data_IF_138347725613
#
_entry.id   IF_138347725613
#
_cell.length_a   1.000
_cell.length_b   1.000
_cell.length_c   1.000
_cell.angle_alpha   90.00
_cell.angle_beta   90.00
_cell.angle_gamma   90.00
#
_symmetry.space_group_name_H-M   'P 1'
#
loop_
_entity.id
_entity.type
_entity.pdbx_description
1 polymer ?
#
# COMPACT_ATOMS: atom_id res chain seq x y z
N UNK A 1 47.55 -53.86 34.88
CA UNK A 1 46.92 -53.59 33.80
C UNK A 1 46.73 -51.90 34.56
N UNK A 2 46.97 -50.93 34.49
CA UNK A 2 47.10 -49.53 35.42
C UNK A 2 46.07 -48.78 34.43
N UNK A 3 45.19 -48.49 35.23
CA UNK A 3 44.01 -47.18 34.24
C UNK A 3 44.47 -45.99 34.67
N UNK A 4 45.06 -45.63 33.70
CA UNK A 4 45.41 -44.20 34.27
C UNK A 4 44.20 -43.21 34.15
N UNK A 5 44.10 -42.71 35.11
CA UNK A 5 42.67 -41.82 35.61
C UNK A 5 43.27 -40.33 34.80
N UNK A 6 43.12 -39.83 33.23
CA UNK A 6 42.89 -38.59 32.94
C UNK A 6 42.31 -37.91 33.74
N UNK A 7 42.91 -37.10 34.84
CA UNK A 7 42.51 -36.21 35.37
C UNK A 7 42.36 -34.58 34.03
N UNK A 8 41.05 -34.32 34.58
CA UNK A 8 40.34 -32.43 33.90
C UNK A 8 41.85 -31.90 34.06
N UNK A 9 42.06 -31.05 32.72
CA UNK A 9 42.94 -30.01 32.59
C UNK A 9 43.34 -29.19 33.80
N UNK A 10 44.25 -28.26 34.52
CA UNK A 10 44.07 -27.40 35.66
C UNK A 10 43.08 -26.32 35.18
N UNK A 11 43.04 -25.87 34.10
CA UNK A 11 42.41 -24.99 33.03
C UNK A 11 40.83 -25.33 33.25
N UNK A 12 40.26 -26.14 33.11
CA UNK A 12 39.04 -26.16 33.15
C UNK A 12 38.45 -25.88 34.60
N UNK A 13 39.11 -26.86 35.90
CA UNK A 13 39.38 -26.66 37.20
C UNK A 13 39.07 -25.29 37.68
N UNK A 14 39.92 -24.58 37.22
CA UNK A 14 40.28 -23.41 37.48
C UNK A 14 38.71 -22.30 37.01
N UNK A 15 38.99 -22.30 35.61
CA UNK A 15 37.48 -21.59 35.18
C UNK A 15 36.56 -22.12 35.63
N UNK A 16 35.63 -23.78 36.21
CA UNK A 16 34.73 -24.27 36.73
C UNK A 16 35.06 -22.95 38.33
N UNK A 17 35.77 -23.23 38.76
CA UNK A 17 35.95 -22.12 40.34
C UNK A 17 35.82 -20.85 40.25
N UNK A 18 35.96 -19.99 39.38
CA UNK A 18 35.69 -18.95 39.22
C UNK A 18 34.02 -18.79 38.31
N UNK A 19 33.86 -19.64 37.79
CA UNK A 19 32.13 -19.63 37.37
C UNK A 19 31.51 -19.97 38.66
N UNK A 20 32.20 -20.35 39.63
CA UNK A 20 31.50 -20.52 40.78
C UNK A 20 31.44 -19.21 41.85
N UNK A 21 32.36 -18.53 41.77
CA UNK A 21 32.58 -17.46 42.26
C UNK A 21 32.50 -15.99 42.43
N UNK A 22 31.82 -15.19 41.75
CA UNK A 22 31.08 -14.53 41.23
C UNK A 22 30.69 -14.19 39.99
N UNK A 23 29.40 -14.88 39.79
CA UNK A 23 28.02 -14.36 38.47
C UNK A 23 27.36 -13.43 39.20
N UNK A 24 27.02 -12.86 40.43
CA UNK A 24 26.26 -11.54 40.59
C UNK A 24 26.58 -10.43 40.02
N UNK A 25 27.89 -9.99 39.56
CA UNK A 25 27.83 -9.31 38.97
C UNK A 25 27.81 -9.23 37.47
N UNK A 26 28.39 -10.32 36.68
CA UNK A 26 28.22 -10.86 35.57
C UNK A 26 26.51 -11.34 35.14
N UNK A 27 26.03 -11.27 35.78
CA UNK A 27 24.42 -11.46 35.40
C UNK A 27 23.65 -10.70 34.50
N UNK A 28 24.09 -9.27 35.78
CA UNK A 28 23.47 -8.08 34.76
C UNK A 28 23.85 -7.85 33.34
N UNK A 29 25.11 -7.96 33.30
CA UNK A 29 26.13 -7.63 32.20
C UNK A 29 25.91 -8.63 31.14
N UNK A 30 25.28 -10.09 31.43
CA UNK A 30 25.07 -10.78 30.20
C UNK A 30 23.42 -10.44 29.93
N UNK A 31 22.81 -9.99 31.12
CA UNK A 31 21.13 -10.00 30.81
C UNK A 31 20.95 -8.56 29.64
N UNK A 32 21.88 -7.29 29.88
CA UNK A 32 22.07 -6.56 29.28
C UNK A 32 22.23 -6.73 27.76
N UNK A 33 23.37 -7.43 27.83
CA UNK A 33 23.94 -8.38 26.53
C UNK A 33 22.34 -9.11 25.68
N UNK A 34 21.88 -10.12 26.07
CA UNK A 34 20.72 -11.12 26.26
C UNK A 34 19.41 -10.26 25.51
N UNK A 35 19.07 -9.17 26.33
CA UNK A 35 18.13 -8.22 25.99
C UNK A 35 18.20 -7.59 24.69
N UNK A 36 19.90 -6.81 24.40
CA UNK A 36 20.04 -6.18 23.27
C UNK A 36 19.99 -6.94 21.95
N UNK A 37 20.42 -8.20 21.82
CA UNK A 37 20.22 -9.06 21.28
C UNK A 37 19.15 -9.81 20.88
N UNK A 38 17.97 -9.61 22.18
CA UNK A 38 16.55 -10.26 21.44
C UNK A 38 15.78 -8.96 21.03
N UNK A 39 16.28 -7.96 21.33
CA UNK A 39 15.02 -6.82 20.85
C UNK A 39 16.12 -6.91 19.16
N UNK A 40 17.10 -6.93 18.58
CA UNK A 40 17.32 -7.02 17.56
C UNK A 40 17.22 -8.29 16.80
N UNK A 41 16.91 -9.23 17.23
CA UNK A 41 16.26 -10.17 16.52
C UNK A 41 14.63 -10.17 16.39
N UNK A 42 14.26 -9.75 17.75
CA UNK A 42 12.59 -9.70 17.76
C UNK A 42 12.16 -8.10 16.24
N UNK A 43 12.87 -7.51 16.51
CA UNK A 43 13.00 -6.23 15.57
C UNK A 43 12.97 -6.79 14.43
N UNK A 44 13.51 -7.59 14.04
CA UNK A 44 13.99 -8.33 12.70
C UNK A 44 13.49 -9.24 11.85
N UNK A 45 12.76 -10.61 13.27
CA UNK A 45 11.62 -10.78 12.40
C UNK A 45 10.26 -10.21 12.31
N UNK A 46 9.82 -9.42 13.27
CA UNK A 46 8.72 -8.93 12.84
C UNK A 46 8.85 -7.83 11.31
N UNK A 47 9.62 -7.46 11.08
CA UNK A 47 10.07 -6.98 10.25
C UNK A 47 10.41 -7.83 8.80
N UNK A 48 10.47 -8.68 9.08
CA UNK A 48 10.40 -9.54 7.95
C UNK A 48 9.04 -10.63 7.33
N UNK A 49 8.43 -10.75 9.07
CA UNK A 49 7.33 -11.51 9.01
C UNK A 49 6.50 -10.25 8.34
N UNK A 50 6.12 -8.99 8.29
CA UNK A 50 5.29 -7.68 7.59
C UNK A 50 5.45 -7.75 5.90
N UNK A 51 6.88 -7.33 5.62
CA UNK A 51 7.49 -7.91 4.51
C UNK A 51 6.74 -8.97 3.94
N UNK A 52 7.24 -9.82 4.31
CA UNK A 52 6.63 -11.26 3.68
C UNK A 52 5.03 -11.44 3.96
N UNK A 53 4.32 -10.76 4.73
CA UNK A 53 2.85 -10.49 4.36
C UNK A 53 2.61 -10.07 3.27
N UNK A 54 2.95 -8.91 3.21
CA UNK A 54 2.81 -7.70 2.38
C UNK A 54 2.87 -8.23 0.78
N UNK A 55 4.00 -8.79 0.57
CA UNK A 55 4.89 -9.61 -0.80
C UNK A 55 3.84 -11.07 -1.15
N UNK A 56 3.06 -11.23 -0.16
CA UNK A 56 2.52 -12.29 -0.18
C UNK A 56 0.75 -11.63 -0.64
N UNK A 57 0.61 -10.92 -0.34
CA UNK A 57 -0.78 -10.20 -0.39
C UNK A 57 -0.48 -8.90 -1.66
N UNK A 58 0.77 -8.49 -1.84
CA UNK A 58 1.08 -7.24 -2.84
C UNK A 58 0.23 -7.47 -3.83
N UNK A 59 0.03 -8.18 -4.98
CA UNK A 59 -1.00 -8.27 -6.00
C UNK A 59 -1.93 -8.00 -5.95
N UNK A 60 -2.80 -8.23 -4.80
CA UNK A 60 -4.01 -7.80 -3.85
C UNK A 60 -3.89 -5.99 -3.62
N UNK A 61 -3.27 -5.84 -2.62
CA UNK A 61 -3.35 -4.28 -2.59
C UNK A 61 -2.05 -3.60 -3.52
N UNK A 62 -1.79 -3.74 -4.31
CA UNK A 62 -1.57 -2.95 -5.59
C UNK A 62 -2.59 -2.58 -6.45
N UNK A 63 -3.62 -4.00 -6.24
CA UNK A 63 -4.63 -4.11 -7.46
C UNK A 63 -3.81 -4.35 -9.03
N UNK A 64 -2.69 -4.82 -8.79
CA UNK A 64 -1.85 -5.19 -10.23
C UNK A 64 -0.44 -5.97 -9.65
N UNK A 65 -0.14 -6.29 -10.88
CA UNK A 65 1.68 -6.88 -11.01
C UNK A 65 2.49 -5.87 -10.60
N UNK A 66 2.49 -4.70 -11.27
CA UNK A 66 3.34 -3.39 -11.05
C UNK A 66 2.46 -2.05 -11.45
N UNK A 67 2.48 -1.22 -10.46
CA UNK A 67 1.87 0.39 -10.79
C UNK A 67 2.73 1.42 -11.22
N UNK A 68 2.35 1.93 -12.19
CA UNK A 68 2.64 3.22 -12.75
C UNK A 68 2.39 4.48 -12.13
N UNK A 69 2.68 5.25 -11.12
CA UNK A 69 2.04 6.34 -10.14
C UNK A 69 2.98 7.73 -10.96
N UNK A 70 1.70 8.30 -11.40
CA UNK A 70 2.63 9.98 -11.97
C UNK A 70 1.70 11.24 -11.46
N UNK A 71 1.92 12.52 -11.06
CA UNK A 71 1.31 13.38 -10.50
C UNK A 71 0.94 14.41 -11.33
N UNK A 72 -0.01 15.13 -11.70
CA UNK A 72 -0.25 16.46 -12.24
C UNK A 72 -0.71 16.46 -13.39
N UNK A 73 -0.49 15.00 -14.38
CA UNK A 73 -1.01 14.61 -15.49
C UNK A 73 -1.29 13.53 -15.93
N UNK A 74 -2.15 13.20 -16.64
CA UNK A 74 -2.22 11.93 -17.57
C UNK A 74 -1.19 11.05 -18.29
N UNK A 75 -1.05 9.42 -18.53
CA UNK A 75 -0.30 9.50 -19.10
C UNK A 75 -0.27 10.20 -20.80
N UNK A 76 0.96 10.22 -21.54
CA UNK A 76 1.08 10.73 -22.44
C UNK A 76 0.28 9.05 -23.29
N UNK A 77 -0.15 9.09 -24.73
CA UNK A 77 -0.46 8.39 -25.24
C UNK A 77 1.05 7.19 -25.80
N UNK A 78 1.87 7.47 -26.16
CA UNK A 78 3.52 7.05 -25.97
C UNK A 78 3.69 5.95 -24.52
N UNK A 79 3.52 6.46 -23.78
CA UNK A 79 3.13 6.32 -22.13
C UNK A 79 2.63 4.99 -21.81
N UNK A 80 1.12 5.28 -22.45
CA UNK A 80 -0.11 4.56 -22.28
C UNK A 80 -0.03 2.75 -23.05
N UNK A 81 0.71 3.18 -25.08
CA UNK A 81 0.59 2.42 -25.43
C UNK A 81 1.79 1.05 -24.98
N UNK A 82 2.66 2.05 -24.75
CA UNK A 82 3.90 0.98 -23.96
C UNK A 82 3.21 0.41 -22.49
N UNK A 83 2.70 0.62 -21.58
CA UNK A 83 1.90 -0.25 -20.54
C UNK A 83 1.01 -1.11 -20.87
N UNK A 84 -0.31 -0.39 -22.43
CA UNK A 84 -0.58 -1.62 -23.03
C UNK A 84 0.06 -2.52 -23.21
N UNK A 85 1.37 -2.53 -23.80
CA UNK A 85 1.99 -3.42 -24.97
C UNK A 85 2.71 -4.76 -23.78
N UNK A 86 2.29 -3.99 -22.23
CA UNK A 86 2.99 -5.22 -21.06
C UNK A 86 1.90 -5.78 -20.55
N UNK A 87 0.62 -5.50 -20.54
CA UNK A 87 -0.50 -6.12 -20.25
C UNK A 87 -1.71 -5.15 -20.33
N UNK A 88 -3.00 -5.77 -19.18
CA UNK A 88 -3.98 -5.18 -18.96
C UNK A 88 -3.83 -4.00 -17.78
N UNK A 89 -4.33 -2.91 -18.61
CA UNK A 89 -3.99 -1.05 -17.60
C UNK A 89 -5.67 -0.82 -16.68
N UNK A 90 -5.19 -0.36 -15.79
CA UNK A 90 -6.33 0.31 -15.38
C UNK A 90 -5.68 1.70 -14.37
N UNK A 91 -6.37 2.82 -15.61
CA UNK A 91 -6.21 4.00 -14.56
C UNK A 91 -6.96 4.29 -13.67
N UNK A 92 -6.40 4.49 -12.46
CA UNK A 92 -7.55 5.29 -11.27
C UNK A 92 -6.59 6.53 -10.64
N UNK A 93 -7.65 7.29 -10.40
CA UNK A 93 -7.19 8.80 -9.96
C UNK A 93 -7.56 9.09 -8.66
N UNK A 94 -6.52 9.70 -7.63
CA UNK A 94 -7.03 9.98 -6.57
C UNK A 94 -6.66 11.52 -6.22
N UNK A 95 -7.24 12.14 -5.67
CA UNK A 95 -6.81 13.33 -4.98
C UNK A 95 -7.59 14.40 -3.87
N UNK A 96 -7.75 15.05 -2.63
CA UNK A 96 -7.88 15.66 -1.84
C UNK A 96 -8.91 17.05 -2.70
N UNK A 97 -10.17 16.72 -2.34
CA UNK A 97 -11.26 17.66 -2.33
C UNK A 97 -12.59 17.82 -1.45
N UNK A 98 -13.24 18.75 -1.83
CA UNK A 98 -14.56 19.47 -0.87
C UNK A 98 -15.59 18.98 -1.01
N UNK A 99 -16.25 17.49 -0.56
CA UNK A 99 -17.48 17.63 -0.21
C UNK A 99 -18.57 18.25 -0.08
N UNK A 100 -19.77 18.39 -0.31
CA UNK A 100 -20.73 19.38 0.08
C UNK A 100 -22.28 19.04 -0.08
N UNK A 101 -22.93 19.35 0.91
CA UNK A 101 -24.42 19.51 1.11
C UNK A 101 -24.99 20.44 0.28
N UNK A 102 -26.20 20.78 -0.57
CA UNK A 102 -26.58 21.88 -1.12
C UNK A 102 -26.82 22.87 0.20
N UNK A 103 -27.30 22.83 1.20
CA UNK A 103 -27.31 23.60 1.97
C UNK A 103 -26.82 23.56 3.50
N UNK A 104 -25.68 22.61 3.28
CA UNK A 104 -24.62 22.48 4.28
C UNK A 104 -23.13 22.44 4.37
N UNK A 105 -22.56 22.40 5.62
CA UNK A 105 -21.26 22.27 5.92
C UNK A 105 -20.53 21.37 4.33
N UNK A 106 -19.05 21.87 3.80
CA UNK A 106 -18.43 21.22 3.21
C UNK A 106 -17.29 20.45 4.44
N UNK A 107 -16.97 18.94 3.81
CA UNK A 107 -16.10 18.08 4.35
C UNK A 107 -15.00 17.99 3.61
N UNK A 108 -13.80 17.74 4.22
CA UNK A 108 -12.73 17.49 3.39
C UNK A 108 -12.50 15.67 3.28
N UNK A 109 -12.60 15.09 1.78
CA UNK A 109 -12.67 13.75 1.32
C UNK A 109 -11.40 13.51 0.53
N UNK A 110 -11.39 12.25 0.85
CA UNK A 110 -10.12 11.48 -0.35
C UNK A 110 -10.94 11.07 -0.94
N UNK A 111 -10.72 11.55 -2.48
CA UNK A 111 -11.42 11.03 -3.61
C UNK A 111 -10.81 10.08 -4.11
N UNK A 112 -11.70 8.85 -4.60
CA UNK A 112 -10.44 8.50 -5.77
C UNK A 112 -11.78 7.88 -6.73
N UNK A 113 -11.01 8.31 -8.02
CA UNK A 113 -11.62 7.75 -9.56
C UNK A 113 -11.32 6.22 -10.00
N UNK A 114 -12.36 5.72 -10.06
CA UNK A 114 -12.35 3.93 -10.65
C UNK A 114 -12.39 3.92 -11.90
N UNK A 115 -12.23 3.09 -12.75
CA UNK A 115 -12.75 2.58 -14.02
C UNK A 115 -14.00 1.72 -13.44
N UNK A 116 -15.07 1.38 -14.52
CA UNK A 116 -16.17 0.42 -14.22
C UNK A 116 -15.78 -0.91 -14.13
N UNK A 117 -14.43 -1.10 -14.65
CA UNK A 117 -13.60 -2.31 -14.29
C UNK A 117 -13.16 -3.20 -12.74
N UNK A 118 -12.91 -1.95 -11.87
CA UNK A 118 -12.86 -1.47 -10.71
C UNK A 118 -13.45 -2.65 -9.84
N UNK A 119 -13.08 -3.60 -8.97
CA UNK A 119 -11.41 -3.89 -8.17
C UNK A 119 -11.59 -4.93 -10.07
N UNK A 120 -10.07 -4.83 -10.03
CA UNK A 120 -9.67 -5.90 -11.09
C UNK A 120 -9.04 -7.48 -10.47
N UNK A 121 -8.53 -7.13 -8.71
CA UNK A 121 -8.25 -8.20 -8.34
C UNK A 121 -8.53 -7.84 -6.53
N UNK A 122 -9.35 -8.80 -6.64
CA UNK A 122 -9.66 -8.99 -4.93
C UNK A 122 -11.30 -7.61 -5.18
N UNK A 123 -11.88 -7.58 -4.22
CA UNK A 123 -13.34 -7.80 -3.59
C UNK A 123 -13.61 -6.12 -3.24
N UNK A 124 -14.15 -5.15 -3.55
CA UNK A 124 -15.02 -4.03 -2.79
C UNK A 124 -16.44 -4.66 -2.15
N UNK A 125 -16.59 -4.37 -0.62
CA UNK A 125 -18.09 -3.89 -0.39
C UNK A 125 -18.31 -2.88 -0.06
N UNK A 126 -19.46 -2.98 -0.56
CA UNK A 126 -20.56 -2.16 -0.22
C UNK A 126 -21.95 -2.58 0.82
N UNK A 127 -22.48 -1.82 1.15
CA UNK A 127 -23.74 -1.65 2.16
C UNK A 127 -24.96 -0.37 1.45
N UNK A 128 -26.10 -1.30 1.24
CA UNK A 128 -26.50 -2.23 0.84
C UNK A 128 -26.07 -3.57 0.13
N UNK A 129 -26.10 -4.12 0.31
CA UNK A 129 -25.26 -5.12 -0.87
C UNK A 129 -25.62 -5.13 -2.39
N UNK A 130 -24.19 -4.15 -2.71
CA UNK A 130 -24.26 -4.40 -4.48
C UNK A 130 -23.41 -4.07 -4.81
N UNK A 131 -22.79 -4.80 -6.52
CA UNK A 131 -21.46 -4.33 -7.17
C UNK A 131 -21.04 -2.89 -6.78
N UNK A 132 -20.01 -2.47 -6.44
CA UNK A 132 -19.77 -1.20 -6.55
C UNK A 132 -19.54 -0.42 -8.21
N UNK A 133 -19.58 -1.32 -9.14
CA UNK A 133 -19.47 -0.84 -10.59
C UNK A 133 -21.30 0.34 -10.53
N UNK A 134 -22.28 -1.03 -10.05
CA UNK A 134 -23.73 -0.43 -10.33
C UNK A 134 -24.02 0.80 -9.27
N UNK A 135 -23.18 0.76 -8.10
CA UNK A 135 -23.32 1.63 -7.42
C UNK A 135 -22.25 3.03 -7.87
N UNK A 136 -21.28 2.99 -8.96
CA UNK A 136 -20.38 4.20 -9.55
C UNK A 136 -20.66 4.74 -10.45
N UNK A 137 -21.70 3.95 -11.00
CA UNK A 137 -22.61 3.97 -12.64
C UNK A 137 -23.43 5.17 -12.59
N UNK A 138 -23.65 6.03 -13.33
CA UNK A 138 -24.50 6.86 -14.32
C UNK A 138 -25.97 6.79 -14.04
N UNK A 139 -26.98 7.08 -13.70
CA UNK A 139 -28.36 6.50 -13.91
C UNK A 139 -29.15 7.76 -13.66
N UNK A 140 -29.75 7.80 -14.93
CA UNK A 140 -30.68 9.00 -15.40
C UNK A 140 -30.07 10.42 -15.20
N UNK A 141 -28.71 9.85 -15.72
CA UNK A 141 -27.69 11.15 -16.06
C UNK A 141 -27.15 11.79 -14.58
N UNK A 142 -27.48 11.22 -13.54
CA UNK A 142 -26.54 11.60 -12.25
C UNK A 142 -25.93 10.42 -12.05
N UNK A 143 -24.31 10.60 -12.06
CA UNK A 143 -23.46 9.50 -11.25
C UNK A 143 -23.42 9.17 -9.87
N UNK A 144 -23.26 8.20 -9.64
CA UNK A 144 -23.41 7.51 -8.00
C UNK A 144 -22.29 7.48 -7.77
N UNK A 145 -22.15 7.35 -6.47
CA UNK A 145 -20.46 7.35 -5.31
C UNK A 145 -20.66 6.26 -4.02
N UNK A 146 -19.74 6.37 -3.46
CA UNK A 146 -19.51 5.24 -2.43
C UNK A 146 -19.02 6.03 -1.59
N UNK A 147 -19.17 5.99 0.07
CA UNK A 147 -18.20 6.33 0.52
C UNK A 147 -18.35 5.83 2.24
N UNK A 148 -16.82 5.96 2.73
CA UNK A 148 -16.61 5.48 4.46
C UNK A 148 -18.19 6.08 4.99
N UNK A 149 -18.38 4.89 5.97
CA UNK A 149 -19.32 5.78 7.09
C UNK A 149 -19.19 7.07 7.81
N UNK A 150 -17.67 7.41 8.25
CA UNK A 150 -17.74 8.76 8.39
C UNK A 150 -18.22 9.99 7.59
N UNK A 151 -18.35 9.57 6.25
CA UNK A 151 -18.51 10.87 5.55
C UNK A 151 -20.09 11.08 5.46
N UNK A 152 -20.69 10.10 5.79
CA UNK A 152 -22.14 9.44 5.39
C UNK A 152 -22.97 10.25 6.91
N UNK A 153 -21.71 10.08 8.36
CA UNK A 153 -22.52 10.51 9.57
C UNK A 153 -21.99 12.04 9.81
N UNK A 154 -21.03 12.13 9.06
CA UNK A 154 -20.91 14.03 9.02
C UNK A 154 -21.28 14.81 8.54
N UNK A 155 -22.05 14.50 7.09
CA UNK A 155 -22.87 15.40 6.39
C UNK A 155 -24.66 14.38 6.19
N UNK A 156 -24.56 13.81 7.25
CA UNK A 156 -26.33 13.14 7.64
C UNK A 156 -26.64 12.28 6.51
N UNK A 157 -26.00 11.80 5.69
CA UNK A 157 -26.26 11.09 4.10
C UNK A 157 -26.97 9.98 4.49
N UNK A 158 -28.23 10.19 3.50
CA UNK A 158 -29.16 8.93 3.30
C UNK A 158 -29.00 8.36 2.48
N UNK A 159 -29.11 6.95 1.96
CA UNK A 159 -29.03 7.08 0.87
C UNK A 159 -30.48 7.70 -0.70
N UNK A 160 -29.71 7.80 -1.91
CA UNK A 160 -29.94 8.53 -2.76
C UNK A 160 -30.16 9.98 -2.54
N UNK A 161 -29.63 10.30 -1.64
CA UNK A 161 -29.69 12.29 -1.63
C UNK A 161 -28.23 12.59 -2.37
N UNK A 162 -28.14 13.60 -2.39
CA UNK A 162 -26.73 14.44 -3.36
C UNK A 162 -25.68 15.38 -2.39
N UNK A 163 -24.67 15.15 -3.21
CA UNK A 163 -23.59 15.86 -2.96
C UNK A 163 -22.83 16.77 -4.02
N UNK A 164 -22.31 17.72 -3.62
CA UNK A 164 -21.59 18.38 -4.57
C UNK A 164 -20.36 17.94 -4.48
N UNK A 165 -19.38 17.40 -5.47
CA UNK A 165 -17.75 17.40 -5.93
C UNK A 165 -16.97 18.53 -6.53
N UNK A 166 -16.63 19.36 -6.01
CA UNK A 166 -16.58 20.81 -7.59
C UNK A 166 -17.81 20.93 -8.25
N UNK A 167 -17.99 21.08 -9.12
CA UNK A 167 -19.10 21.23 -10.32
C UNK A 167 -19.69 19.86 -10.55
N UNK A 168 -19.56 18.81 -9.97
CA UNK A 168 -20.58 17.42 -10.17
C UNK A 168 -21.59 17.31 -8.86
N UNK A 169 -22.97 17.27 -9.51
CA UNK A 169 -23.80 16.43 -8.59
C UNK A 169 -23.72 14.96 -8.33
N UNK A 170 -23.16 14.79 -7.52
CA UNK A 170 -23.12 12.60 -6.80
C UNK A 170 -24.38 12.29 -6.05
N UNK A 171 -24.76 11.40 -6.44
CA UNK A 171 -26.17 10.46 -5.28
C UNK A 171 -25.39 9.76 -4.98
N UNK A 172 -25.13 9.70 -3.36
CA UNK A 172 -25.07 8.78 -2.73
C UNK A 172 -25.77 7.57 -2.76
N UNK A 173 -25.26 6.02 -3.17
CA UNK A 173 -25.74 5.22 -3.24
C UNK A 173 -25.31 3.43 -2.46
N UNK A 174 -24.17 4.17 -1.29
CA UNK A 174 -23.82 3.10 -0.55
C UNK A 174 -22.81 3.51 0.56
N UNK A 175 -22.38 2.86 1.49
CA UNK A 175 -21.61 2.89 2.44
C UNK A 175 -20.58 1.69 2.18
N UNK A 176 -19.31 2.48 2.03
CA UNK A 176 -18.22 1.79 1.27
C UNK A 176 -17.57 0.64 2.64
N UNK A 177 -17.37 -0.19 3.15
CA UNK A 177 -17.16 -1.40 4.04
C UNK A 177 -15.48 -1.28 3.92
N UNK A 178 -15.46 -1.91 2.75
CA UNK A 178 -14.12 -2.07 2.58
C UNK A 178 -13.54 -2.06 1.13
N UNK A 179 -12.23 -1.95 0.70
CA UNK A 179 -11.54 -1.92 -0.46
C UNK A 179 -10.46 -2.70 -0.89
N UNK A 180 -10.33 -3.10 -1.41
CA UNK A 180 -9.17 -4.56 -1.54
C UNK A 180 -7.53 -3.61 -1.67
N UNK A 181 -7.18 -2.65 -2.19
CA UNK A 181 -6.42 -1.49 -2.05
C UNK A 181 -6.19 -0.21 -1.08
N UNK A 182 -7.04 -0.42 -0.29
CA UNK A 182 -6.71 0.79 0.78
C UNK A 182 -5.77 0.69 1.62
N UNK A 183 -4.26 -0.21 1.62
CA UNK A 183 -3.22 0.23 1.58
C UNK A 183 -2.77 0.98 0.62
N UNK A 184 -2.46 0.62 -0.42
CA UNK A 184 -2.01 1.08 -1.84
C UNK A 184 -1.83 2.84 -1.43
N UNK A 185 -2.99 3.15 -1.08
CA UNK A 185 -3.45 4.64 -1.08
C UNK A 185 -2.39 5.40 0.10
N UNK A 186 -2.00 5.03 0.84
CA UNK A 186 -1.31 5.46 1.84
C UNK A 186 -2.11 5.99 3.03
N UNK A 187 -1.67 6.45 4.25
CA UNK A 187 -2.79 7.01 5.57
C UNK A 187 -3.50 8.23 4.50
N UNK A 188 -4.80 8.33 4.66
CA UNK A 188 -5.78 8.65 4.00
C UNK A 188 -5.89 10.31 5.11
N UNK A 189 -6.21 11.70 4.81
CA UNK A 189 -6.31 12.52 5.75
C UNK A 189 -8.41 13.03 5.69
N UNK A 190 -8.78 12.01 5.20
CA UNK A 190 -10.22 12.54 5.33
C UNK A 190 -11.41 11.36 4.87
N UNK A 191 -12.50 10.98 5.23
CA UNK A 191 -13.28 10.13 4.96
C UNK A 191 -13.31 9.38 3.06
N UNK A 192 -12.78 8.21 2.77
CA UNK A 192 -12.93 7.96 1.69
C UNK A 192 -14.32 7.73 0.42
N UNK A 193 -14.10 8.28 -0.49
CA UNK A 193 -15.10 8.52 -1.72
C UNK A 193 -15.02 7.91 -2.93
N UNK A 194 -15.38 7.06 -3.35
CA UNK A 194 -15.08 6.37 -4.45
C UNK A 194 -16.08 6.78 -5.12
N UNK A 195 -15.52 7.13 -6.95
CA UNK A 195 -16.72 6.95 -7.89
C UNK A 195 -16.18 7.03 -9.78
N UNK A 196 -16.74 7.11 -10.39
CA UNK A 196 -16.33 6.63 -12.11
C UNK A 196 -15.35 7.81 -12.03
N UNK A 197 -14.12 7.32 -12.73
CA UNK A 197 -13.47 8.11 -13.58
C UNK A 197 -13.94 9.16 -14.54
N UNK A 198 -15.77 8.66 -15.39
CA UNK A 198 -16.69 9.90 -15.69
C UNK A 198 -17.19 10.83 -14.75
N UNK A 199 -16.89 10.36 -13.56
CA UNK A 199 -17.85 11.44 -12.27
C UNK A 199 -17.05 12.43 -12.01
N UNK A 200 -15.70 11.72 -11.87
CA UNK A 200 -14.71 12.35 -11.51
C UNK A 200 -14.19 13.78 -12.46
N UNK A 201 -14.27 13.04 -13.78
CA UNK A 201 -13.85 14.25 -15.06
C UNK A 201 -14.74 15.52 -14.43
N UNK A 202 -15.97 14.63 -14.34
CA UNK A 202 -17.01 16.11 -14.60
C UNK A 202 -17.40 17.07 -12.78
N UNK A 203 -16.53 16.32 -12.07
CA UNK A 203 -16.26 17.44 -11.17
C UNK A 203 -15.34 19.20 -11.36
N UNK A 204 -14.76 18.66 -12.89
CA UNK A 204 -14.26 20.36 -12.95
C UNK A 204 -12.85 20.53 -12.61
N UNK A 205 -12.46 19.67 -11.64
CA UNK A 205 -11.39 19.63 -10.43
C UNK A 205 -9.83 19.41 -10.96
N UNK A 206 -10.17 18.79 -12.19
CA UNK A 206 -8.74 18.10 -13.15
C UNK A 206 -8.36 19.27 -14.36
N UNK A 207 -7.47 20.56 -13.28
CA UNK A 207 -6.86 21.63 -13.94
C UNK A 207 -5.75 21.79 -13.89
N UNK A 208 -4.62 22.35 -15.19
CA UNK A 208 -3.63 22.81 -14.90
C UNK A 208 -2.87 22.98 -13.81
N UNK A 209 -2.17 21.85 -12.75
CA UNK A 209 -1.71 22.42 -11.55
C UNK A 209 -2.34 21.48 -10.65
N UNK A 210 -3.49 21.07 -10.79
CA UNK A 210 -4.36 20.32 -9.86
C UNK A 210 -3.50 18.99 -9.37
N UNK A 211 -3.54 18.85 -7.97
CA UNK A 211 -2.64 17.45 -7.56
C UNK A 211 -3.61 16.35 -7.54
N UNK A 212 -3.88 16.12 -8.63
CA UNK A 212 -4.32 14.48 -9.00
C UNK A 212 -3.17 13.62 -8.68
N UNK A 213 -3.16 12.53 -8.13
CA UNK A 213 -2.56 11.51 -8.23
C UNK A 213 -3.19 10.32 -9.34
N UNK A 214 -2.32 10.17 -10.24
CA UNK A 214 -3.04 9.11 -11.26
C UNK A 214 -1.98 7.97 -10.95
N UNK A 215 -2.52 6.31 -10.73
CA UNK A 215 -2.07 5.14 -10.64
C UNK A 215 -2.71 4.30 -11.81
N UNK A 216 -1.81 4.03 -12.86
CA UNK A 216 -1.52 3.27 -13.76
C UNK A 216 -1.02 1.82 -13.15
N UNK A 217 -2.35 0.69 -13.01
CA UNK A 217 -2.02 -0.80 -13.19
C UNK A 217 -1.86 -1.67 -13.83
N UNK A 218 -0.92 -2.01 -13.98
CA UNK A 218 -0.92 -2.88 -15.27
C UNK A 218 -1.21 -4.65 -14.55
N UNK A 219 -1.84 -5.34 -15.01
CA UNK A 219 -1.73 -6.80 -14.94
C UNK A 219 -1.28 -7.99 -15.98
N UNK A 220 0.41 -7.84 -15.81
CA UNK A 220 0.82 -8.18 -16.53
C UNK A 220 0.52 -9.58 -17.24
N UNK A 221 0.42 -9.38 -18.61
CA UNK A 221 0.13 -10.72 -19.58
C UNK A 221 0.67 -11.79 -18.85
N UNK A 222 -0.12 -13.23 -18.38
CA UNK A 222 0.61 -14.23 -18.43
C UNK A 222 1.38 -14.87 -19.37
N UNK A 223 2.23 -15.48 -19.41
CA UNK A 223 2.99 -16.21 -19.68
C UNK A 223 2.32 -17.19 -20.75
N UNK A 224 3.28 -17.87 -21.65
CA UNK A 224 2.18 -18.97 -22.49
C UNK A 224 2.07 -20.15 -21.47
N UNK A 225 2.64 -20.26 -20.47
CA UNK A 225 2.23 -21.55 -19.58
C UNK A 225 1.18 -21.27 -18.34
N UNK A 226 0.73 -19.93 -18.98
CA UNK A 226 -0.73 -19.39 -17.69
C UNK A 226 -0.14 -18.82 -15.91
N UNK A 227 1.45 -18.79 -16.23
CA UNK A 227 1.82 -18.45 -15.06
C UNK A 227 1.95 -16.74 -14.47
N UNK A 228 1.83 -16.66 -13.79
CA UNK A 228 1.96 -14.59 -13.80
C UNK A 228 3.75 -14.14 -14.05
N UNK A 229 3.89 -12.99 -14.30
CA UNK A 229 4.88 -12.68 -14.23
C UNK A 229 5.96 -12.53 -13.11
N UNK A 230 7.03 -13.04 -13.28
CA UNK A 230 8.19 -13.21 -12.24
C UNK A 230 8.92 -11.93 -11.62
N UNK A 231 9.13 -12.12 -10.31
CA UNK A 231 9.84 -10.64 -10.02
C UNK A 231 10.60 -10.54 -10.41
N UNK A 232 11.82 -11.07 -11.52
CA UNK A 232 12.71 -10.88 -12.07
C UNK A 232 12.63 -10.39 -13.39
N UNK A 233 11.03 -10.63 -13.99
CA UNK A 233 10.44 -9.56 -14.82
C UNK A 233 9.60 -8.81 -14.70
N UNK A 234 9.06 -8.12 -13.42
CA UNK A 234 8.80 -7.11 -13.41
C UNK A 234 10.12 -6.45 -12.71
N UNK A 235 11.17 -6.87 -12.32
CA UNK A 235 12.40 -6.00 -12.07
C UNK A 235 13.08 -5.35 -13.83
N UNK A 236 12.78 -6.30 -14.55
CA UNK A 236 13.09 -6.09 -15.80
C UNK A 236 12.33 -4.77 -16.60
N UNK A 237 11.15 -4.76 -16.26
CA UNK A 237 10.21 -3.84 -16.58
C UNK A 237 10.70 -2.45 -16.21
N UNK A 238 10.95 -2.49 -14.49
CA UNK A 238 11.17 -1.52 -14.06
C UNK A 238 12.60 -0.75 -14.98
N UNK A 239 13.25 -1.52 -15.06
CA UNK A 239 14.47 -0.79 -15.55
C UNK A 239 14.27 -0.45 -16.98
N UNK A 240 13.81 -0.85 -17.83
CA UNK A 240 13.45 -0.51 -19.42
C UNK A 240 12.51 0.43 -19.47
N UNK A 241 11.58 0.85 -18.45
CA UNK A 241 10.36 1.65 -18.07
C UNK A 241 11.40 3.01 -17.83
N UNK A 242 12.47 3.02 -16.77
CA UNK A 242 13.02 3.98 -16.70
C UNK A 242 13.69 4.00 -17.94
N UNK A 243 14.81 3.44 -18.03
CA UNK A 243 15.67 4.11 -19.64
C UNK A 243 14.47 5.10 -20.62
N UNK A 244 13.61 4.13 -21.14
CA UNK A 244 13.02 4.33 -22.08
C UNK A 244 11.88 5.79 -21.71
N UNK A 245 11.80 6.10 -21.01
CA UNK A 245 10.99 7.18 -19.86
C UNK A 245 11.40 7.89 -19.06
N UNK A 246 12.70 8.88 -19.27
CA UNK A 246 13.86 8.86 -18.18
C UNK A 246 12.76 10.24 -16.92
N UNK A 247 12.41 10.70 -18.05
CA UNK A 247 11.52 12.06 -17.71
C UNK A 247 9.96 11.87 -17.74
N UNK A 248 9.36 10.45 -17.42
CA UNK A 248 8.34 10.44 -17.19
C UNK A 248 7.83 10.83 -15.77
N UNK A 249 8.67 10.90 -14.56
CA UNK A 249 8.35 11.29 -13.78
C UNK A 249 7.90 9.87 -12.51
N UNK A 250 7.60 8.86 -12.95
CA UNK A 250 6.95 7.71 -12.44
C UNK A 250 7.89 7.48 -11.22
N UNK A 251 6.63 7.19 -9.88
CA UNK A 251 6.83 6.39 -9.11
C UNK A 251 6.64 4.77 -9.65
N UNK A 252 7.19 4.20 -9.75
CA UNK A 252 7.16 2.77 -10.28
C UNK A 252 6.82 1.61 -8.70
N UNK A 253 5.71 0.99 -8.60
CA UNK A 253 5.69 0.26 -7.37
C UNK A 253 5.42 -1.53 -7.91
N UNK A 254 6.28 -2.00 -7.39
CA UNK A 254 5.89 -3.92 -8.17
C UNK A 254 5.09 -4.22 -6.60
N UNK A 255 4.50 -5.27 -6.73
CA UNK A 255 3.81 -6.15 -5.74
C UNK A 255 4.71 -6.51 -4.54
N UNK A 256 5.79 -6.72 -4.91
CA UNK A 256 6.84 -6.75 -3.86
C UNK A 256 7.42 -5.24 -3.39
N UNK A 257 7.37 -4.37 -3.57
CA UNK A 257 7.58 -3.23 -3.52
C UNK A 257 6.66 -2.28 -3.20
N UNK A 258 5.48 -2.47 -2.53
CA UNK A 258 4.19 -1.78 -2.72
C UNK A 258 4.30 -0.49 -1.67
N UNK A 259 5.38 -0.43 -0.64
CA UNK A 259 5.52 0.96 -0.05
C UNK A 259 7.26 0.77 0.18
N UNK A 260 7.51 1.72 -0.97
CA UNK A 260 9.35 2.01 -1.03
C UNK A 260 9.72 2.97 -0.06
N UNK A 261 8.83 3.91 0.77
CA UNK A 261 8.88 4.83 1.67
C UNK A 261 9.34 4.05 3.23
N UNK A 262 8.02 3.12 3.32
CA UNK A 262 7.66 2.01 4.53
C UNK A 262 9.36 1.33 4.65
N UNK A 263 9.50 0.66 3.66
CA UNK A 263 11.10 -0.29 3.83
C UNK A 263 12.31 1.08 3.87
N UNK A 264 12.44 2.08 3.04
CA UNK A 264 13.17 2.55 3.94
C UNK A 264 13.25 3.50 5.02
N UNK A 265 12.38 3.67 5.80
CA UNK A 265 11.88 3.63 7.14
C UNK A 265 12.48 2.85 8.04
N UNK A 266 12.15 1.54 7.55
CA UNK A 266 12.62 -0.10 8.20
C UNK A 266 13.62 -0.07 8.41
N UNK A 267 14.84 -0.11 6.80
CA UNK A 267 15.95 -0.32 7.11
C UNK A 267 16.79 1.31 7.90
N UNK A 268 16.20 1.99 7.74
CA UNK A 268 16.52 3.61 9.33
C UNK A 268 16.46 3.03 9.91
N UNK A 269 15.78 2.27 10.24
CA UNK A 269 15.34 2.15 12.25
C UNK A 269 15.77 0.90 12.49
N UNK A 270 16.22 -0.26 11.40
CA UNK A 270 16.86 -1.44 11.50
C UNK A 270 18.46 -1.00 11.87
N UNK A 271 18.85 0.24 11.30
CA UNK A 271 20.36 0.87 11.02
C UNK A 271 20.44 1.20 12.57
N UNK A 272 19.32 2.32 12.95
CA UNK A 272 19.79 2.87 14.50
C UNK A 272 19.65 2.20 15.43
N UNK A 273 18.66 0.65 15.75
CA UNK A 273 18.76 -0.64 16.71
C UNK A 273 19.91 -0.96 16.76
N UNK A 274 20.65 -1.22 15.31
CA UNK A 274 21.85 -1.79 15.23
C UNK A 274 22.86 -1.26 16.12
N UNK A 275 22.99 -0.05 15.29
CA UNK A 275 24.38 1.24 15.76
C UNK A 275 24.11 1.58 17.55
N UNK A 276 22.91 1.81 18.00
CA UNK A 276 22.43 1.66 19.69
C UNK A 276 22.16 0.83 20.50
N UNK A 277 22.49 -0.95 19.69
CA UNK A 277 22.95 -2.11 20.25
C UNK A 277 24.29 -2.81 20.21
N UNK A 278 24.95 -1.96 19.61
CA UNK A 278 26.67 -1.97 19.78
C UNK A 278 27.17 -1.33 20.66
#
# INVERSE_FOLDING_TARGET
MSRVRKGTPLVVRLAAREFRGGISGFGVFLACIALGVAAIIGVGSVSRGLSDGLAREGRRILGGDISFVIMHRELSSEEHGYLEALGDVSTLASMRAMARRPDAESVLVELKAVPLSYPRIGTAIVEPSQEIQSAIAAHDGVHGFVAEAALAARLDLKRGEKIFVGDALLEYRGELVSEPDKLAGGIGFGPRVIMSVDAFRSTGLIQPGSLVRWLNRVVIARNVAGSPASDERLAQIVQEAKQRFPDAGWEIRTRTNISPQFERNLDKFTQFLTLVGL
#
